data_IF_129599368537
#
_entry.id   IF_129599368537
#
_cell.length_a   1.000
_cell.length_b   1.000
_cell.length_c   1.000
_cell.angle_alpha   90.00
_cell.angle_beta   90.00
_cell.angle_gamma   90.00
#
_symmetry.space_group_name_H-M   'P 1'
#
loop_
_entity.id
_entity.type
_entity.pdbx_description
1 polymer ?
#
# COMPACT_ATOMS: atom_id res chain seq x y z
N UNK A 1 17.92 -56.07 -34.84
CA UNK A 1 16.77 -56.22 -34.32
C UNK A 1 17.23 -54.81 -33.25
N UNK A 2 17.05 -53.94 -33.76
CA UNK A 2 16.04 -52.96 -34.06
C UNK A 2 14.01 -53.05 -33.30
N UNK A 3 14.13 -51.54 -32.88
CA UNK A 3 12.85 -50.53 -32.70
C UNK A 3 13.40 -49.66 -31.38
N UNK A 4 13.89 -48.61 -32.57
CA UNK A 4 12.81 -47.65 -32.96
C UNK A 4 12.36 -46.63 -31.92
N UNK A 5 12.98 -45.60 -31.44
CA UNK A 5 12.15 -44.41 -30.93
C UNK A 5 11.75 -43.63 -32.40
N UNK A 6 11.07 -42.22 -32.07
CA UNK A 6 10.56 -41.58 -31.22
C UNK A 6 8.99 -41.14 -31.66
N UNK A 7 8.07 -40.68 -30.38
CA UNK A 7 7.04 -40.02 -30.94
C UNK A 7 7.16 -38.74 -32.03
N UNK A 8 6.41 -38.36 -33.19
CA UNK A 8 6.00 -37.01 -33.47
C UNK A 8 4.70 -37.21 -32.63
N UNK A 9 4.36 -35.33 -32.27
CA UNK A 9 3.96 -34.56 -33.03
C UNK A 9 2.97 -33.84 -31.53
N UNK A 10 3.51 -32.30 -32.00
CA UNK A 10 3.42 -31.27 -31.41
C UNK A 10 3.93 -30.35 -31.80
N UNK A 11 4.03 -28.89 -32.67
CA UNK A 11 2.70 -28.04 -31.83
C UNK A 11 2.26 -27.23 -32.94
N UNK A 12 1.02 -27.46 -33.34
CA UNK A 12 0.03 -26.43 -34.01
C UNK A 12 -0.02 -25.16 -33.76
N UNK A 13 0.95 -24.06 -34.14
CA UNK A 13 1.41 -22.52 -34.18
C UNK A 13 -0.38 -22.07 -34.66
N UNK A 14 -0.60 -20.91 -33.53
CA UNK A 14 -1.53 -20.01 -33.70
C UNK A 14 -0.87 -18.82 -33.18
N UNK A 15 -0.34 -18.32 -33.96
CA UNK A 15 0.19 -17.12 -34.31
C UNK A 15 -0.97 -16.21 -34.30
N UNK A 16 -1.69 -15.67 -33.32
CA UNK A 16 -2.23 -13.88 -33.36
C UNK A 16 -1.82 -13.08 -33.48
N UNK A 17 -2.34 -11.79 -34.53
CA UNK A 17 -1.52 -10.40 -34.34
C UNK A 17 -1.88 -9.57 -33.33
N UNK A 18 -0.66 -9.57 -32.85
CA UNK A 18 -0.81 -8.15 -31.47
C UNK A 18 -1.38 -6.82 -32.12
N UNK A 19 -2.33 -6.89 -31.15
CA UNK A 19 -3.56 -5.58 -31.35
C UNK A 19 -1.89 -4.57 -30.65
N UNK A 20 -2.60 -2.92 -31.48
CA UNK A 20 -2.22 -2.31 -30.74
C UNK A 20 -2.21 -1.72 -29.23
N UNK A 21 -1.57 -1.72 -28.49
CA UNK A 21 -1.73 -0.55 -26.85
C UNK A 21 -1.01 0.46 -27.24
N UNK A 22 -0.78 1.74 -26.78
CA UNK A 22 -1.53 2.56 -25.90
C UNK A 22 -3.04 3.33 -26.09
N UNK A 23 -3.68 3.77 -25.23
CA UNK A 23 -4.84 4.88 -25.17
C UNK A 23 -6.24 4.43 -24.29
N UNK A 24 -5.51 3.99 -22.84
CA UNK A 24 -6.00 4.70 -22.02
C UNK A 24 -4.88 5.19 -20.88
N UNK A 25 -5.09 6.81 -21.07
CA UNK A 25 -5.80 7.29 -19.59
C UNK A 25 -5.70 7.11 -18.22
N UNK A 26 -4.95 7.90 -17.68
CA UNK A 26 -4.77 7.44 -16.10
C UNK A 26 -5.82 7.15 -15.37
N UNK A 27 -5.74 5.61 -15.06
CA UNK A 27 -6.80 5.27 -13.49
C UNK A 27 -6.84 6.25 -12.92
N UNK A 28 -7.55 6.74 -12.62
CA UNK A 28 -7.77 7.72 -12.09
C UNK A 28 -8.91 6.78 -11.22
N UNK A 29 -8.41 5.54 -10.92
CA UNK A 29 -8.56 4.71 -9.20
C UNK A 29 -9.66 6.07 -8.68
N UNK A 30 -11.16 5.86 -8.88
CA UNK A 30 -11.90 6.74 -7.95
C UNK A 30 -11.80 5.65 -6.57
N UNK A 31 -10.91 7.19 -5.77
CA UNK A 31 -10.56 6.85 -4.53
C UNK A 31 -12.11 6.39 -3.94
N UNK A 32 -12.57 5.48 -4.06
CA UNK A 32 -13.21 4.90 -2.98
C UNK A 32 -12.72 5.13 -1.58
N UNK A 33 -13.05 6.49 -0.97
CA UNK A 33 -13.10 6.39 0.53
C UNK A 33 -14.28 5.59 0.77
N UNK A 34 -13.67 4.19 1.38
CA UNK A 34 -14.73 3.39 2.09
C UNK A 34 -15.16 4.10 3.63
N UNK A 35 -15.63 5.03 3.79
CA UNK A 35 -16.04 5.81 4.71
C UNK A 35 -17.02 4.86 5.19
N UNK A 36 -16.91 3.35 5.51
CA UNK A 36 -17.80 2.97 6.15
C UNK A 36 -17.18 1.03 6.70
N UNK A 37 -16.45 0.93 5.73
CA UNK A 37 -15.73 -0.16 6.16
C UNK A 37 -14.28 -0.16 7.36
N UNK A 38 -13.98 -0.34 8.77
CA UNK A 38 -13.03 0.13 9.52
C UNK A 38 -12.14 -0.66 9.27
N UNK A 39 -11.90 -1.35 8.02
CA UNK A 39 -10.48 -1.87 7.25
C UNK A 39 -9.83 -0.57 6.88
N UNK A 40 -8.52 -0.60 6.80
CA UNK A 40 -7.70 0.17 6.15
C UNK A 40 -7.19 0.04 4.68
N UNK A 41 -6.47 1.08 4.61
CA UNK A 41 -6.33 0.75 2.86
C UNK A 41 -4.97 -0.42 2.75
N UNK A 42 -5.30 -0.53 1.72
CA UNK A 42 -4.15 -1.92 1.56
C UNK A 42 -2.46 -1.16 1.69
N UNK A 43 -2.53 -0.12 1.08
CA UNK A 43 -0.80 0.51 1.10
C UNK A 43 -0.67 0.79 2.76
N UNK A 44 -1.46 0.57 3.84
CA UNK A 44 -1.53 1.41 4.85
C UNK A 44 0.30 1.21 5.70
N UNK A 45 0.50 -0.09 5.40
CA UNK A 45 2.03 -0.36 5.33
C UNK A 45 3.07 0.84 4.78
N UNK A 46 2.79 0.63 3.59
CA UNK A 46 3.56 1.40 2.63
C UNK A 46 3.16 3.16 3.34
N UNK A 47 1.98 3.50 3.66
CA UNK A 47 2.12 5.08 4.10
C UNK A 47 2.82 5.04 5.24
N UNK A 48 2.24 4.00 6.41
CA UNK A 48 2.77 4.13 7.81
C UNK A 48 4.32 4.45 7.43
N UNK A 49 5.47 3.75 6.70
CA UNK A 49 6.32 3.98 6.42
C UNK A 49 7.42 5.49 6.17
N UNK A 50 6.41 5.83 5.21
CA UNK A 50 6.46 7.31 4.47
C UNK A 50 6.31 8.08 5.36
N UNK A 51 5.39 7.99 6.79
CA UNK A 51 5.12 9.03 7.61
C UNK A 51 6.34 9.29 8.91
N UNK A 52 6.63 7.89 8.93
CA UNK A 52 8.00 7.95 9.70
C UNK A 52 9.03 8.63 8.76
N UNK A 53 9.29 8.50 7.79
CA UNK A 53 10.52 9.04 7.07
C UNK A 53 10.59 10.62 7.15
N UNK A 54 8.84 11.21 6.84
CA UNK A 54 8.48 12.45 7.19
C UNK A 54 8.41 13.00 8.61
N UNK A 55 8.14 12.69 9.29
CA UNK A 55 9.01 12.73 10.59
C UNK A 55 10.46 12.44 11.21
N UNK A 56 10.84 11.74 10.03
CA UNK A 56 12.20 11.73 10.53
C UNK A 56 12.73 11.21 12.28
N UNK A 57 11.86 10.34 12.21
CA UNK A 57 11.88 9.32 13.35
C UNK A 57 12.22 8.00 13.55
N UNK A 58 12.97 7.27 14.56
CA UNK A 58 13.31 5.89 14.20
C UNK A 58 11.84 5.04 14.25
N UNK A 59 11.70 3.81 14.27
CA UNK A 59 10.82 3.06 14.67
C UNK A 59 10.59 3.31 15.74
N UNK A 60 11.47 3.63 16.96
CA UNK A 60 11.35 3.33 18.47
C UNK A 60 10.79 4.18 18.69
N UNK A 61 11.67 5.09 18.33
CA UNK A 61 10.88 6.90 18.89
C UNK A 61 9.63 7.27 18.56
N UNK A 62 8.92 6.63 16.64
CA UNK A 62 7.46 6.70 16.60
C UNK A 62 6.64 5.86 17.41
N UNK A 63 7.30 4.37 17.88
CA UNK A 63 6.82 3.78 18.73
C UNK A 63 5.85 4.82 19.87
N UNK A 64 7.14 5.27 20.83
CA UNK A 64 7.15 6.26 21.92
C UNK A 64 6.37 7.45 21.96
N UNK A 65 6.28 8.28 20.71
CA UNK A 65 5.38 9.23 20.23
C UNK A 65 3.82 8.69 19.99
N UNK A 66 3.66 7.46 19.80
CA UNK A 66 2.41 6.54 19.86
C UNK A 66 1.82 6.22 21.24
N UNK A 67 2.61 6.43 22.22
CA UNK A 67 2.51 5.40 23.18
C UNK A 67 2.65 4.34 23.66
N UNK A 68 2.89 3.19 22.52
CA UNK A 68 2.98 2.35 22.58
C UNK A 68 4.08 1.07 22.25
N UNK A 69 4.08 -0.11 22.72
CA UNK A 69 5.51 -0.60 22.06
C UNK A 69 5.77 -0.81 20.21
N UNK A 70 7.40 -0.62 20.24
CA UNK A 70 7.96 -0.35 19.29
C UNK A 70 7.70 -2.23 18.13
N UNK A 71 7.01 -3.07 19.31
CA UNK A 71 6.09 -5.04 18.46
C UNK A 71 5.37 -4.41 17.77
N UNK A 72 4.46 -3.21 18.51
CA UNK A 72 3.17 -3.35 17.99
C UNK A 72 3.03 -2.66 16.25
N UNK A 73 3.78 -1.48 16.28
CA UNK A 73 3.87 -0.71 15.19
C UNK A 73 4.26 -1.91 13.91
N UNK A 74 5.41 -2.60 14.01
CA UNK A 74 6.00 -3.98 13.26
C UNK A 74 4.72 -4.22 12.97
N UNK A 75 3.92 -4.62 13.56
CA UNK A 75 2.79 -5.69 13.49
C UNK A 75 1.80 -4.88 12.44
N UNK A 76 1.57 -3.21 12.77
CA UNK A 76 0.97 -2.67 11.40
C UNK A 76 2.12 -2.45 10.39
N UNK A 77 2.96 -2.74 10.14
CA UNK A 77 3.62 -2.53 8.83
C UNK A 77 3.67 -3.97 8.34
N UNK A 78 3.18 -5.36 8.92
CA UNK A 78 3.13 -6.33 8.46
C UNK A 78 1.23 -6.60 8.49
N UNK A 79 0.48 -5.54 8.15
CA UNK A 79 -0.74 -5.34 7.67
C UNK A 79 -1.87 -5.47 8.71
N UNK A 80 -1.29 -5.95 10.07
CA UNK A 80 -2.05 -6.03 10.97
C UNK A 80 -2.85 -4.27 11.63
N UNK A 81 -4.19 -4.62 11.57
CA UNK A 81 -4.95 -3.33 11.74
C UNK A 81 -4.77 -2.77 13.34
N UNK A 82 -4.71 -0.96 13.16
CA UNK A 82 -4.59 -0.39 14.64
C UNK A 82 -6.07 -0.82 15.31
N UNK A 83 -5.95 -0.62 16.42
CA UNK A 83 -7.05 -1.01 16.72
C UNK A 83 -7.40 0.15 17.93
N UNK A 84 -8.19 0.70 18.39
CA UNK A 84 -8.34 1.95 19.21
C UNK A 84 -7.53 2.83 19.59
N UNK A 85 -7.23 3.09 20.67
CA UNK A 85 -6.37 4.52 21.01
C UNK A 85 -5.16 4.59 20.41
N UNK A 86 -4.22 3.78 19.77
CA UNK A 86 -3.18 4.18 19.15
C UNK A 86 -3.48 4.37 17.76
N UNK A 87 -4.72 4.64 17.17
CA UNK A 87 -5.26 4.88 16.15
C UNK A 87 -5.04 6.03 16.14
N UNK A 88 -5.97 6.56 16.92
CA UNK A 88 -5.88 8.21 17.41
C UNK A 88 -4.92 9.37 17.18
N UNK A 89 -4.02 8.55 18.19
CA UNK A 89 -2.25 9.01 18.79
C UNK A 89 -1.69 8.55 16.82
N UNK A 90 -1.74 8.01 15.94
CA UNK A 90 -1.54 8.22 14.81
C UNK A 90 -2.00 9.19 13.99
N UNK A 91 -2.76 9.79 13.96
CA UNK A 91 -3.86 10.77 12.90
C UNK A 91 -2.96 11.80 13.77
N UNK A 92 -3.30 12.40 15.41
CA UNK A 92 -2.52 13.55 15.51
C UNK A 92 -1.11 13.92 15.54
N UNK A 93 -0.13 12.55 15.53
CA UNK A 93 1.10 12.61 15.11
C UNK A 93 1.32 13.05 13.50
N UNK A 94 0.70 12.29 12.81
CA UNK A 94 0.17 12.79 11.39
C UNK A 94 0.19 14.14 11.17
N UNK A 95 -0.74 14.89 11.76
CA UNK A 95 -1.35 16.20 11.94
C UNK A 95 -0.05 17.42 12.26
N UNK A 96 1.18 16.91 13.17
CA UNK A 96 2.41 17.07 13.71
C UNK A 96 3.36 17.40 12.52
N UNK A 97 3.14 16.06 11.61
CA UNK A 97 4.07 16.60 10.27
C UNK A 97 3.07 17.26 9.46
N UNK A 98 4.32 17.95 8.51
CA UNK A 98 3.55 19.01 7.29
C UNK A 98 3.18 17.72 6.28
N UNK A 99 2.66 17.77 5.90
CA UNK A 99 1.88 16.56 4.65
C UNK A 99 1.59 15.02 5.42
N UNK A 100 1.99 15.11 6.55
CA UNK A 100 1.75 13.96 7.11
C UNK A 100 0.11 12.73 7.28
N UNK A 101 -0.95 13.64 7.49
CA UNK A 101 -2.33 13.79 7.20
C UNK A 101 -2.79 12.97 5.78
N UNK A 102 -1.80 13.67 5.31
CA UNK A 102 -2.24 13.72 3.57
C UNK A 102 -1.26 11.88 3.22
N UNK A 103 -0.38 11.70 3.72
CA UNK A 103 0.26 10.52 3.76
C UNK A 103 -0.42 9.65 3.97
N UNK A 104 -0.69 9.78 5.42
CA UNK A 104 -1.70 8.78 5.99
C UNK A 104 -2.85 8.05 5.68
N UNK A 105 -3.55 9.06 4.94
CA UNK A 105 -5.15 9.23 4.62
C UNK A 105 -5.30 8.90 3.43
N UNK A 106 -4.38 9.57 2.68
CA UNK A 106 -4.38 9.93 0.98
C UNK A 106 -4.79 11.48 0.77
N UNK A 107 -4.32 11.44 -0.64
CA UNK A 107 -4.44 12.74 -0.78
C UNK A 107 -5.83 13.75 -1.18
N UNK A 108 -6.96 12.56 -0.90
CA UNK A 108 -8.46 13.35 -1.12
C UNK A 108 -8.54 14.43 0.46
N UNK A 109 -7.27 14.27 1.20
CA UNK A 109 -7.75 15.14 2.47
C UNK A 109 -7.70 16.38 2.07
N UNK A 110 -8.57 17.61 2.26
CA UNK A 110 -8.37 18.79 1.70
C UNK A 110 -7.53 19.51 3.05
N UNK A 111 -6.57 19.49 2.68
CA UNK A 111 -5.29 20.50 3.77
C UNK A 111 -4.37 20.66 3.37
N UNK A 112 -3.86 20.66 1.49
CA UNK A 112 -2.63 20.73 1.57
C UNK A 112 -2.72 21.65 0.46
N UNK A 113 -3.18 23.00 0.32
CA UNK A 113 -3.11 24.10 -0.28
C UNK A 113 -1.70 25.09 -0.22
N UNK A 114 -1.08 24.72 -0.98
CA UNK A 114 0.58 25.83 -0.80
C UNK A 114 0.52 27.13 -1.88
#
# INVERSE_FOLDING_TARGET
>A
MERASPHPESPTRRSAPRLPRPGGGPAIAGRDLPCGSGRLPPDFPQRLDSLKRASGLTWDRFAEALGMETKQVLRWRKGAEPRGGPYHELIVLAGRVSGGLAILLGEDFPGGGN
#
